data_IF_214081735392
#
_entry.id   IF_214081735392
#
_cell.length_a   1.000
_cell.length_b   1.000
_cell.length_c   1.000
_cell.angle_alpha   90.00
_cell.angle_beta   90.00
_cell.angle_gamma   90.00
#
_symmetry.space_group_name_H-M   'P 1'
#
loop_
_entity.id
_entity.type
_entity.pdbx_description
1 polymer ?
#
# COMPACT_ATOMS: atom_id res chain seq x y z
N UNK A 1 -20.49 12.82 -7.22
CA UNK A 1 -20.08 11.23 -6.17
C UNK A 1 -18.78 11.54 -6.29
N UNK A 2 -17.35 11.33 -5.62
CA UNK A 2 -16.17 11.53 -5.58
C UNK A 2 -15.78 9.84 -5.69
N UNK A 3 -14.82 9.44 -7.08
CA UNK A 3 -14.66 7.80 -6.88
C UNK A 3 -13.77 7.80 -5.74
N UNK A 4 -13.74 6.21 -4.98
CA UNK A 4 -12.75 6.26 -4.16
C UNK A 4 -11.32 6.18 -4.99
N UNK A 5 -10.24 6.08 -4.38
CA UNK A 5 -9.05 5.90 -5.56
C UNK A 5 -8.60 4.52 -5.31
N UNK A 6 -8.13 4.30 -6.18
CA UNK A 6 -7.36 2.75 -6.09
C UNK A 6 -6.11 3.02 -5.76
N UNK A 7 -5.58 1.56 -4.52
CA UNK A 7 -4.58 1.76 -4.03
C UNK A 7 -4.46 0.50 -3.93
N UNK A 8 -2.77 -0.59 -4.06
CA UNK A 8 -2.28 -1.62 -3.63
C UNK A 8 -1.80 -1.40 -1.69
N UNK A 9 -2.29 -2.38 -1.23
CA UNK A 9 -1.55 -2.49 -0.03
C UNK A 9 -0.96 -3.87 0.09
N UNK A 10 0.29 -3.92 0.89
CA UNK A 10 1.19 -5.19 0.81
C UNK A 10 1.78 -5.20 1.91
N UNK A 11 1.12 -6.55 3.08
CA UNK A 11 1.24 -6.99 4.58
C UNK A 11 1.56 -8.15 4.93
N UNK A 12 1.88 -8.48 5.74
CA UNK A 12 2.81 -9.42 6.02
C UNK A 12 1.48 -10.74 7.08
N UNK A 13 0.43 -9.98 7.69
CA UNK A 13 -0.49 -10.48 8.19
C UNK A 13 -1.81 -10.10 7.71
N UNK A 14 -2.86 -11.32 8.03
CA UNK A 14 -4.42 -11.26 6.99
C UNK A 14 -4.85 -10.74 7.84
N UNK A 15 -4.84 -10.69 9.13
CA UNK A 15 -6.14 -9.69 9.79
C UNK A 15 -5.29 -8.47 9.93
N UNK A 16 -4.29 -7.91 9.95
CA UNK A 16 -3.83 -6.54 9.76
C UNK A 16 -4.10 -6.17 8.36
N UNK A 17 -3.87 -6.88 7.23
CA UNK A 17 -4.36 -6.25 5.79
C UNK A 17 -5.80 -5.77 5.74
N UNK A 18 -6.90 -6.81 6.48
CA UNK A 18 -8.27 -6.31 6.43
C UNK A 18 -8.35 -5.41 7.40
N UNK A 19 -7.96 -5.02 8.29
CA UNK A 19 -8.43 -3.82 9.02
C UNK A 19 -7.68 -2.56 8.67
N UNK A 20 -6.63 -3.17 8.07
CA UNK A 20 -6.27 -1.32 7.46
C UNK A 20 -6.72 -1.07 5.91
N UNK A 21 -7.60 -2.43 5.10
CA UNK A 21 -8.51 -1.87 4.44
C UNK A 21 -9.64 -1.39 4.61
N UNK A 22 -10.20 -1.89 5.72
CA UNK A 22 -11.65 -0.99 6.42
C UNK A 22 -10.77 0.14 6.46
N UNK A 23 -10.35 0.29 7.55
CA UNK A 23 -10.15 2.16 7.67
C UNK A 23 -9.46 2.76 6.41
N UNK A 24 -9.32 2.00 5.28
CA UNK A 24 -8.76 2.73 4.10
C UNK A 24 -9.87 3.36 3.40
N UNK A 25 -11.19 2.62 3.78
CA UNK A 25 -12.82 3.42 3.15
C UNK A 25 -12.78 4.39 3.86
N UNK A 26 -13.89 4.92 3.63
CA UNK A 26 -14.47 5.05 1.59
C UNK A 26 -13.46 5.85 0.74
N UNK A 27 -12.28 6.51 1.70
CA UNK A 27 -11.35 6.92 0.47
C UNK A 27 -10.75 7.21 0.01
N UNK A 28 -9.70 5.82 -0.45
CA UNK A 28 -9.08 4.74 -1.08
C UNK A 28 -10.20 3.64 -0.61
N UNK A 29 -10.13 2.76 -2.37
CA UNK A 29 -10.23 1.34 -2.37
C UNK A 29 -8.98 0.69 -2.60
N UNK A 30 -9.21 0.00 -1.58
CA UNK A 30 -7.58 -1.23 -1.54
C UNK A 30 -8.38 -2.06 -2.50
N UNK A 31 -7.82 -2.03 -3.03
CA UNK A 31 -8.02 -2.61 -4.95
C UNK A 31 -7.38 -4.63 -4.80
N UNK A 32 -6.23 -4.17 -4.26
CA UNK A 32 -5.40 -5.26 -3.74
C UNK A 32 -5.25 -5.29 -2.08
N UNK A 33 -5.20 -6.19 -1.33
CA UNK A 33 -4.26 -6.29 0.19
C UNK A 33 -3.81 -7.40 0.42
N UNK A 34 -2.30 -7.91 -0.10
CA UNK A 34 -1.58 -8.95 -0.02
C UNK A 34 -1.68 -9.05 1.45
N UNK A 35 -1.28 -10.23 1.89
CA UNK A 35 -0.78 -10.67 3.56
C UNK A 35 0.55 -12.07 3.36
N UNK A 36 0.93 -12.00 2.27
CA UNK A 36 2.30 -12.85 1.98
C UNK A 36 2.95 -11.92 0.86
N UNK A 37 4.14 -11.82 1.63
CA UNK A 37 5.21 -11.21 0.88
C UNK A 37 6.05 -11.53 -0.38
N UNK A 38 6.26 -12.70 -0.42
CA UNK A 38 6.53 -13.56 -1.24
C UNK A 38 5.54 -13.42 -2.88
N UNK A 39 4.30 -13.64 -2.44
CA UNK A 39 3.38 -13.76 -3.54
C UNK A 39 3.08 -12.31 -3.58
N UNK A 40 2.61 -11.19 -3.17
CA UNK A 40 2.54 -9.51 -3.52
C UNK A 40 4.18 -9.40 -4.29
N UNK A 41 5.13 -9.86 -3.85
CA UNK A 41 6.40 -9.43 -4.76
C UNK A 41 6.49 -10.06 -6.37
N UNK A 42 4.98 -11.14 -6.50
CA UNK A 42 5.26 -11.15 -8.08
C UNK A 42 4.17 -10.96 -8.75
N UNK A 43 3.06 -10.42 -7.64
CA UNK A 43 1.81 -10.25 -8.28
C UNK A 43 1.65 -8.63 -8.63
N UNK A 44 2.05 -7.69 -7.71
CA UNK A 44 1.73 -6.38 -7.63
C UNK A 44 1.94 -6.08 -8.93
N UNK A 45 3.69 -6.08 -9.47
CA UNK A 45 4.52 -5.85 -10.49
C UNK A 45 3.54 -6.41 -12.04
N UNK A 46 2.92 -6.88 -11.76
CA UNK A 46 1.70 -7.39 -12.86
C UNK A 46 0.45 -6.10 -12.56
N UNK A 47 0.16 -6.07 -11.81
CA UNK A 47 -0.66 -5.56 -11.44
C UNK A 47 -0.57 -3.88 -11.82
N UNK A 48 0.49 -3.42 -11.25
CA UNK A 48 1.07 -2.03 -11.46
C UNK A 48 1.77 -1.57 -13.18
N UNK A 49 1.40 -2.93 -14.03
CA UNK A 49 1.64 -3.08 -15.31
C UNK A 49 1.10 -3.46 -16.03
N UNK A 50 -0.25 -3.15 -15.47
CA UNK A 50 -1.86 -3.29 -15.97
C UNK A 50 -1.83 -4.80 -16.51
N UNK A 51 -1.57 -5.66 -16.06
CA UNK A 51 -1.13 -7.06 -16.41
C UNK A 51 -2.30 -8.15 -15.68
N UNK A 52 -3.32 -7.48 -14.85
CA UNK A 52 -3.71 -8.12 -13.51
C UNK A 52 -3.79 -9.63 -13.42
N UNK A 53 -3.02 -10.16 -12.78
CA UNK A 53 -2.60 -12.12 -12.50
C UNK A 53 -4.04 -12.51 -12.55
N UNK A 54 -4.05 -14.06 -13.24
CA UNK A 54 -5.41 -14.75 -13.41
C UNK A 54 -5.77 -14.95 -11.84
N UNK A 55 -7.05 -14.79 -12.02
CA UNK A 55 -7.86 -14.98 -10.30
C UNK A 55 -7.48 -16.06 -9.56
N UNK A 56 -7.36 -17.27 -10.57
CA UNK A 56 -6.56 -18.36 -9.70
C UNK A 56 -4.92 -18.44 -8.85
N UNK A 57 -4.49 -17.23 -9.32
CA UNK A 57 -2.85 -17.31 -8.42
C UNK A 57 -3.13 -16.42 -7.52
N UNK A 58 -4.34 -15.15 -7.10
CA UNK A 58 -4.89 -14.61 -6.31
C UNK A 58 -5.26 -15.35 -4.56
N UNK A 59 -4.35 -15.77 -4.27
CA UNK A 59 -5.07 -16.57 -3.31
C UNK A 59 -4.54 -16.27 -1.30
N UNK A 60 -3.53 -14.98 -1.95
CA UNK A 60 -2.80 -14.67 -0.15
C UNK A 60 -3.61 -13.01 -0.20
N UNK A 61 -4.26 -13.01 -0.77
CA UNK A 61 -4.63 -11.20 -0.39
C UNK A 61 -6.21 -11.29 -0.26
N UNK A 62 -6.70 -10.17 0.65
CA UNK A 62 -8.12 -9.48 0.64
C UNK A 62 -8.52 -8.42 -0.03
N UNK A 63 -9.62 -8.56 -1.01
CA UNK A 63 -10.07 -6.97 -1.34
C UNK A 63 -10.50 -7.85 -2.90
N UNK A 64 -11.13 -6.66 -3.27
CA UNK A 64 -12.54 -7.06 -4.68
C UNK A 64 -11.17 -7.52 -6.11
N UNK A 65 -9.97 -7.28 -5.99
CA UNK A 65 -9.37 -7.64 -7.06
C UNK A 65 -9.83 -6.78 -8.73
N UNK A 66 -10.31 -5.98 -8.38
CA UNK A 66 -10.80 -5.30 -9.55
C UNK A 66 -9.42 -4.24 -9.81
N UNK A 67 -9.27 -4.64 -11.36
CA UNK A 67 -7.97 -3.78 -11.86
C UNK A 67 -8.34 -3.37 -12.78
N UNK A 68 -9.96 -3.14 -13.28
CA UNK A 68 -10.05 -2.20 -14.41
C UNK A 68 -9.84 -0.35 -14.01
N UNK A 69 -9.48 -0.22 -13.00
CA UNK A 69 -8.74 1.08 -13.02
C UNK A 69 -7.62 1.04 -12.46
N UNK A 70 -6.55 1.04 -13.12
CA UNK A 70 -5.19 1.35 -12.38
C UNK A 70 -5.06 1.85 -11.06
N UNK A 71 -4.20 1.28 -10.27
CA UNK A 71 -4.03 1.70 -8.92
C UNK A 71 -3.07 3.23 -9.01
N UNK A 72 -3.25 3.89 -8.01
CA UNK A 72 -2.71 5.57 -7.68
C UNK A 72 -1.56 4.87 -6.50
N UNK A 73 -1.42 4.17 -5.90
CA UNK A 73 -0.11 3.92 -5.03
C UNK A 73 0.16 2.66 -4.66
N UNK A 74 1.78 2.20 -4.55
CA UNK A 74 1.83 1.04 -3.30
C UNK A 74 2.33 1.26 -2.41
N UNK A 75 1.51 0.49 -1.00
CA UNK A 75 1.62 0.59 -0.01
C UNK A 75 2.14 -0.25 0.63
N UNK A 76 3.77 -0.60 1.49
CA UNK A 76 3.95 -1.80 2.17
C UNK A 76 3.88 -1.44 3.69
N UNK A 77 3.57 -2.42 4.40
CA UNK A 77 3.50 -2.43 6.12
C UNK A 77 4.40 -3.11 6.64
N UNK A 78 4.89 -3.00 7.60
CA UNK A 78 6.35 -2.83 8.62
C UNK A 78 6.77 -4.13 8.43
N UNK A 79 6.03 -4.83 7.97
CA UNK A 79 6.74 -6.50 7.45
C UNK A 79 7.79 -6.58 6.12
N UNK A 80 8.03 -5.43 5.61
CA UNK A 80 9.09 -5.53 4.39
C UNK A 80 10.25 -4.86 5.54
N UNK A 81 11.28 -5.60 4.96
CA UNK A 81 12.76 -5.14 4.99
C UNK A 81 13.08 -4.22 3.91
N UNK A 82 14.55 -3.50 4.21
CA UNK A 82 14.74 -3.18 3.35
C UNK A 82 14.71 -3.52 1.80
N UNK A 83 15.75 -4.94 1.69
CA UNK A 83 15.64 -6.01 0.80
C UNK A 83 14.74 -6.16 -0.29
N UNK A 84 13.58 -6.58 1.03
CA UNK A 84 12.34 -7.10 0.31
C UNK A 84 11.34 -6.01 -0.49
N UNK A 85 11.52 -4.70 0.08
CA UNK A 85 11.37 -3.84 -0.45
C UNK A 85 11.77 -3.34 -1.75
N UNK A 86 13.09 -3.43 -1.81
CA UNK A 86 13.62 -3.06 -2.85
C UNK A 86 13.59 -4.04 -3.86
N UNK A 87 13.49 -5.18 -3.67
CA UNK A 87 13.53 -6.68 -4.80
C UNK A 87 11.69 -6.29 -5.31
N UNK A 88 10.45 -5.56 -4.27
CA UNK A 88 9.08 -5.69 -4.88
C UNK A 88 8.99 -4.27 -5.92
N UNK A 89 10.09 -3.34 -5.32
CA UNK A 89 10.59 -2.34 -6.00
C UNK A 89 10.55 -2.16 -7.78
N UNK A 90 11.73 -2.51 -7.86
CA UNK A 90 12.37 -3.19 -9.16
C UNK A 90 11.59 -4.10 -9.80
N UNK A 91 11.51 -4.67 -9.36
CA UNK A 91 9.97 -5.65 -9.93
C UNK A 91 9.40 -5.01 -10.87
N UNK A 92 8.50 -4.12 -9.54
CA UNK A 92 7.41 -3.07 -10.67
C UNK A 92 7.89 -1.99 -11.00
N UNK A 93 9.39 -1.92 -11.20
CA UNK A 93 9.88 -0.74 -12.09
C UNK A 93 10.07 -1.39 -13.86
N UNK A 94 10.43 -2.68 -13.43
CA UNK A 94 11.27 -3.72 -14.51
C UNK A 94 9.67 -4.11 -15.07
N UNK A 95 8.75 -4.27 -14.87
CA UNK A 95 7.44 -4.83 -15.20
C UNK A 95 6.88 -3.74 -15.89
N UNK A 96 7.27 -2.36 -15.28
CA UNK A 96 6.09 -1.18 -16.07
C UNK A 96 7.22 -0.51 -16.87
N UNK A 97 8.52 -0.60 -17.13
CA UNK A 97 9.58 0.07 -17.84
C UNK A 97 9.92 1.95 -17.17
N UNK A 98 8.77 2.20 -16.98
CA UNK A 98 8.95 3.54 -15.91
C UNK A 98 7.60 3.40 -14.69
N UNK A 99 8.11 3.27 -13.46
CA UNK A 99 7.23 3.59 -12.52
C UNK A 99 6.28 4.96 -12.37
N UNK A 100 4.91 4.72 -12.92
CA UNK A 100 3.85 5.39 -12.55
C UNK A 100 3.39 6.02 -11.19
N UNK A 101 3.63 5.04 -10.58
CA UNK A 101 2.62 5.42 -9.04
C UNK A 101 4.01 5.78 -8.18
N UNK A 102 3.66 6.65 -7.07
CA UNK A 102 4.59 6.37 -5.42
C UNK A 102 4.63 5.33 -4.92
N UNK A 103 5.25 4.77 -3.81
CA UNK A 103 5.46 4.01 -3.20
C UNK A 103 5.30 4.72 -1.42
N UNK A 104 4.94 3.93 -0.81
CA UNK A 104 4.77 3.97 0.50
C UNK A 104 5.29 3.62 1.54
N UNK A 105 6.26 3.55 2.48
CA UNK A 105 6.82 2.31 3.73
C UNK A 105 6.46 3.06 4.56
N UNK A 106 5.76 2.13 5.85
CA UNK A 106 5.94 2.34 7.12
C UNK A 106 6.97 2.68 7.49
N UNK A 107 7.64 3.60 8.09
CA UNK A 107 8.72 3.55 9.08
C UNK A 107 8.13 3.00 10.55
N UNK A 108 9.01 1.76 10.59
CA UNK A 108 8.46 1.00 11.90
C UNK A 108 9.53 1.71 12.94
N UNK A 109 10.73 2.08 12.59
CA UNK A 109 11.35 3.45 13.50
C UNK A 109 10.33 4.40 14.03
N UNK A 110 9.46 5.40 13.68
CA UNK A 110 8.73 6.04 13.70
C UNK A 110 7.82 5.43 14.72
N UNK A 111 7.22 4.22 14.23
CA UNK A 111 6.26 3.02 14.92
C UNK A 111 6.46 2.96 16.35
N UNK A 112 7.62 2.17 16.63
CA UNK A 112 8.89 1.75 17.87
C UNK A 112 8.51 3.32 18.46
N UNK A 113 9.36 4.42 17.63
CA UNK A 113 9.58 5.51 18.85
C UNK A 113 8.17 6.09 19.56
N UNK A 114 6.93 6.52 18.62
CA UNK A 114 5.80 6.40 19.33
C UNK A 114 4.90 5.10 20.59
N UNK A 115 5.41 4.41 20.10
CA UNK A 115 4.97 3.12 21.56
C UNK A 115 5.76 3.48 22.73
N UNK A 116 6.78 3.60 22.59
CA UNK A 116 8.23 3.82 23.89
C UNK A 116 7.52 4.84 24.47
N UNK A 117 6.79 6.05 23.72
CA UNK A 117 6.53 7.69 24.23
C UNK A 117 5.46 7.16 24.65
N UNK A 118 4.56 6.13 24.12
CA UNK A 118 3.24 6.23 24.75
C UNK A 118 2.15 6.75 23.56
N UNK A 119 2.96 7.83 23.26
CA UNK A 119 2.03 8.72 21.78
C UNK A 119 1.18 8.14 20.39
N UNK A 120 1.69 6.62 21.12
CA UNK A 120 0.73 5.46 19.59
C UNK A 120 1.11 4.10 19.77
N UNK A 121 0.23 3.15 19.44
CA UNK A 121 0.28 1.77 19.74
C UNK A 121 1.57 0.77 19.34
N UNK A 122 1.95 -0.30 20.17
CA UNK A 122 3.03 -1.27 19.54
C UNK A 122 2.46 -2.12 18.48
N UNK A 123 3.18 -2.09 18.03
CA UNK A 123 2.86 -3.13 16.28
C UNK A 123 2.10 -4.82 16.87
N UNK A 124 2.35 -4.96 17.55
CA UNK A 124 1.74 -6.21 18.16
C UNK A 124 -0.28 -6.07 19.14
N UNK A 125 -0.51 -4.65 19.32
CA UNK A 125 -1.66 -3.91 19.55
C UNK A 125 -2.84 -3.65 18.90
N UNK A 126 -3.81 -4.50 18.89
CA UNK A 126 -5.06 -4.35 17.89
C UNK A 126 -5.43 -2.44 17.52
N UNK A 127 -4.94 -1.85 18.58
CA UNK A 127 -5.02 -0.10 17.69
C UNK A 127 -3.99 0.37 16.62
N UNK A 128 -3.40 -0.77 16.24
CA UNK A 128 -1.87 -0.60 15.48
C UNK A 128 -2.47 -0.22 14.04
N UNK A 129 -3.50 -1.15 13.14
CA UNK A 129 -4.11 -0.79 12.01
C UNK A 129 -4.61 0.58 11.71
N UNK A 130 -5.58 1.30 12.79
CA UNK A 130 -6.05 1.75 12.52
C UNK A 130 -4.90 3.10 12.78
N UNK A 131 -3.96 3.12 13.67
CA UNK A 131 -3.15 3.87 13.49
C UNK A 131 -1.96 4.50 12.56
N UNK A 132 -1.49 3.14 12.32
CA UNK A 132 -0.75 3.43 10.62
C UNK A 132 -1.56 3.77 9.41
N UNK A 133 -2.75 3.76 9.24
CA UNK A 133 -3.64 3.57 8.33
C UNK A 133 -3.92 5.72 8.26
N UNK A 134 -4.01 5.84 9.71
CA UNK A 134 -4.38 7.22 9.79
C UNK A 134 -2.94 8.17 9.38
N UNK A 135 -1.63 7.68 9.53
CA UNK A 135 -0.66 8.45 8.93
C UNK A 135 -0.33 8.27 7.51
N UNK A 136 -0.70 7.30 7.08
CA UNK A 136 -0.63 6.51 5.72
C UNK A 136 -1.85 8.13 4.84
N UNK A 137 -2.84 7.98 5.55
CA UNK A 137 -3.81 8.69 4.57
C UNK A 137 -3.86 10.26 4.88
N UNK A 138 -2.83 10.60 5.86
CA UNK A 138 -1.76 11.76 6.11
C UNK A 138 -0.70 12.08 4.71
N UNK A 139 -0.37 11.20 4.72
CA UNK A 139 0.96 11.34 3.91
C UNK A 139 0.65 10.85 2.47
N UNK A 140 -0.65 10.32 2.25
CA UNK A 140 -1.31 10.66 0.97
C UNK A 140 -1.61 11.40 -0.06
N UNK A 141 -2.51 11.94 1.00
CA UNK A 141 -3.34 13.53 1.09
C UNK A 141 -2.25 14.69 0.77
N UNK A 142 -1.11 14.51 1.63
CA UNK A 142 0.46 15.81 1.91
C UNK A 142 0.80 15.53 0.56
N UNK A 143 1.00 14.02 -0.31
CA UNK A 143 2.14 14.26 -1.26
C UNK A 143 0.78 14.53 -2.47
N UNK A 144 -0.50 14.44 -2.47
CA UNK A 144 -1.56 14.69 -3.75
C UNK A 144 -2.10 13.04 -4.25
N UNK A 145 -2.20 12.09 -3.54
CA UNK A 145 -2.95 11.23 -3.61
C UNK A 145 -4.20 11.14 -2.88
N UNK A 146 -4.92 12.35 -2.97
CA UNK A 146 -5.80 12.59 -2.49
C UNK A 146 -7.53 12.76 -3.06
N UNK A 147 -8.50 12.46 -2.51
CA UNK A 147 -9.72 12.48 -3.02
C UNK A 147 -10.09 13.71 -3.90
N UNK A 148 -11.01 13.50 -4.52
CA UNK A 148 -11.30 14.44 -5.63
C UNK A 148 -10.52 14.56 -6.95
N UNK A 149 -9.33 14.17 -7.38
CA UNK A 149 -8.40 14.00 -8.11
C UNK A 149 -8.05 12.86 -8.51
N UNK A 150 -8.10 12.77 -9.96
CA UNK A 150 -8.25 11.76 -11.26
C UNK A 150 -6.82 11.60 -11.28
N UNK A 151 -5.87 11.72 -10.98
CA UNK A 151 -4.52 11.58 -11.28
C UNK A 151 -3.57 11.88 -10.20
N UNK A 152 -2.21 11.16 -10.57
CA UNK A 152 -1.22 11.89 -9.07
C UNK A 152 -0.71 13.12 -9.79
N UNK A 153 0.29 13.84 -9.57
CA UNK A 153 0.75 14.42 -9.96
C UNK A 153 2.21 14.04 -10.20
N UNK A 154 2.50 14.65 -11.01
CA UNK A 154 4.16 13.72 -11.84
C UNK A 154 5.11 14.22 -11.12
N UNK A 155 5.28 14.82 -10.70
CA UNK A 155 6.42 14.84 -9.68
C UNK A 155 6.99 13.88 -8.42
N UNK A 156 5.43 13.10 -7.95
CA UNK A 156 5.41 11.25 -7.33
C UNK A 156 6.07 10.79 -7.96
N UNK A 157 5.61 10.67 -9.04
CA UNK A 157 6.17 9.02 -10.19
C UNK A 157 7.18 8.35 -9.27
N UNK A 158 7.41 7.01 -9.40
CA UNK A 158 8.54 6.20 -8.52
C UNK A 158 8.96 6.55 -7.44
N UNK A 159 8.64 7.89 -6.79
CA UNK A 159 8.97 8.66 -5.18
C UNK A 159 8.78 7.29 -4.24
N UNK A 160 9.28 7.06 -2.99
CA UNK A 160 9.36 6.48 -1.99
C UNK A 160 8.69 7.33 -0.83
N UNK A 161 7.79 7.44 -0.31
CA UNK A 161 7.45 8.05 0.99
C UNK A 161 7.34 7.25 2.46
N UNK A 162 7.90 7.57 3.48
CA UNK A 162 7.48 6.98 4.83
C UNK A 162 6.67 7.88 5.66
N UNK A 163 6.17 7.05 6.42
CA UNK A 163 4.58 7.29 6.95
C UNK A 163 4.30 6.28 8.43
#
# INVERSE_FOLDING_TARGET
MTTAIPVILCGAKREVAALVRAHMLPEYNVVYAGHNLPAAEQEVPLIVAGKAPPASALQTQVGPNDFTVAPRAVITGGGYSEDRFQTLYQACANASGVLSVPFFRTDNHLTDQLAATGQGPAHASSEYPAAVTARLKAKLREVGVAPGTTENPGSIAGKTYWF
#
